data_IF_756127073819
#
_entry.id   IF_756127073819
#
_cell.length_a   1.000
_cell.length_b   1.000
_cell.length_c   1.000
_cell.angle_alpha   90.00
_cell.angle_beta   90.00
_cell.angle_gamma   90.00
#
_symmetry.space_group_name_H-M   'P 1'
#
loop_
_entity.id
_entity.type
_entity.pdbx_description
1 polymer ?
#
# COMPACT_ATOMS: atom_id res chain seq x y z
N UNK A 1 -21.29 18.86 -23.66
CA UNK A 1 -19.34 18.98 -22.84
C UNK A 1 -19.35 17.20 -23.63
N UNK A 2 -17.76 17.05 -24.21
CA UNK A 2 -16.98 16.36 -24.03
C UNK A 2 -15.72 15.69 -23.11
N UNK A 3 -16.19 14.73 -22.47
CA UNK A 3 -15.22 14.75 -21.49
C UNK A 3 -14.08 14.20 -22.25
N UNK A 4 -12.81 14.32 -21.95
CA UNK A 4 -11.63 13.63 -22.59
C UNK A 4 -11.76 12.53 -21.63
N UNK A 5 -11.97 11.15 -22.03
CA UNK A 5 -11.90 9.56 -21.49
C UNK A 5 -10.63 9.48 -21.51
N UNK A 6 -9.59 9.02 -20.93
CA UNK A 6 -8.35 8.53 -21.30
C UNK A 6 -8.85 6.97 -22.01
N UNK A 7 -10.04 6.03 -21.44
CA UNK A 7 -10.08 5.31 -22.58
C UNK A 7 -11.11 5.16 -23.37
N UNK A 8 -10.66 4.74 -24.18
CA UNK A 8 -11.23 5.15 -26.00
C UNK A 8 -11.55 3.65 -27.01
N UNK A 9 -12.00 2.32 -26.53
CA UNK A 9 -11.67 1.72 -27.16
C UNK A 9 -12.32 1.29 -28.68
N UNK A 10 -13.11 2.22 -29.06
CA UNK A 10 -13.14 2.73 -30.35
C UNK A 10 -12.15 3.08 -31.06
N UNK A 11 -10.86 3.88 -30.47
CA UNK A 11 -9.88 4.48 -30.96
C UNK A 11 -8.61 4.60 -30.35
N UNK A 12 -8.22 2.97 -30.39
CA UNK A 12 -6.82 2.50 -30.05
C UNK A 12 -5.60 2.82 -30.88
N UNK A 13 -5.07 4.32 -30.78
CA UNK A 13 -4.01 4.75 -31.33
C UNK A 13 -3.13 4.32 -30.96
N UNK A 14 -2.33 3.25 -31.96
CA UNK A 14 -0.65 2.69 -31.57
C UNK A 14 -0.06 3.24 -31.24
N UNK A 15 0.16 4.62 -31.61
CA UNK A 15 0.72 5.41 -31.86
C UNK A 15 1.16 6.74 -31.26
N UNK A 16 0.36 6.73 -29.70
CA UNK A 16 0.50 7.55 -29.00
C UNK A 16 1.73 7.01 -28.10
N UNK A 17 2.79 7.48 -27.43
CA UNK A 17 4.17 8.15 -27.29
C UNK A 17 3.62 7.90 -25.78
N UNK A 18 4.13 6.90 -24.64
CA UNK A 18 3.84 7.04 -23.59
C UNK A 18 4.93 7.57 -22.87
N UNK A 19 4.93 8.45 -21.75
CA UNK A 19 5.89 8.83 -21.07
C UNK A 19 6.21 8.29 -19.75
N UNK A 20 7.43 8.48 -19.44
CA UNK A 20 7.74 8.01 -18.09
C UNK A 20 8.37 9.42 -17.15
N UNK A 21 8.02 9.00 -16.07
CA UNK A 21 8.51 10.13 -15.07
C UNK A 21 9.54 8.88 -13.84
N UNK A 22 10.57 9.80 -13.12
CA UNK A 22 11.15 9.44 -11.99
C UNK A 22 10.01 8.92 -10.85
N UNK A 23 10.62 8.10 -10.16
CA UNK A 23 10.15 7.92 -8.64
C UNK A 23 11.21 8.14 -7.79
N UNK A 24 11.35 8.92 -6.66
CA UNK A 24 12.63 9.03 -5.87
C UNK A 24 12.25 8.19 -4.38
N UNK A 25 11.18 6.83 -4.61
CA UNK A 25 11.16 5.91 -3.69
C UNK A 25 10.92 4.60 -4.41
N UNK A 26 11.45 3.14 -3.84
CA UNK A 26 11.76 2.01 -4.18
C UNK A 26 10.62 1.08 -3.99
N UNK A 27 9.86 1.57 -2.97
CA UNK A 27 8.93 0.37 -2.47
C UNK A 27 7.47 1.27 -1.85
N UNK A 28 6.49 0.34 -2.27
CA UNK A 28 5.32 0.79 -1.60
C UNK A 28 4.60 -0.51 -0.52
N UNK A 29 4.48 -0.08 0.69
CA UNK A 29 3.34 -0.23 1.79
C UNK A 29 2.14 -0.02 1.83
N UNK A 30 1.20 -1.40 0.94
CA UNK A 30 -0.11 -0.98 0.92
C UNK A 30 -0.97 -1.33 2.13
N UNK A 31 -2.05 -0.33 2.20
CA UNK A 31 -2.39 -0.61 4.02
C UNK A 31 -3.79 -1.00 3.70
N UNK A 32 -4.33 -1.68 3.78
CA UNK A 32 -6.47 -2.36 3.26
C UNK A 32 -7.08 -1.36 3.91
N UNK A 33 -7.65 -0.54 3.94
CA UNK A 33 -8.92 0.30 4.34
C UNK A 33 -9.84 -0.79 4.89
N UNK A 34 -10.26 -1.54 4.22
CA UNK A 34 -11.49 -1.66 4.38
C UNK A 34 -11.33 -2.84 5.62
N UNK A 35 -9.94 -3.84 5.79
CA UNK A 35 -9.85 -4.70 6.71
C UNK A 35 -9.72 -3.64 7.94
N UNK A 36 -8.97 -2.77 8.30
CA UNK A 36 -8.99 -1.45 9.37
C UNK A 36 -10.11 -1.23 9.72
N UNK A 37 -10.91 -0.58 8.69
CA UNK A 37 -12.35 0.04 9.02
C UNK A 37 -13.16 -0.99 10.25
N UNK A 38 -13.14 -2.22 9.54
CA UNK A 38 -13.63 -3.32 10.48
C UNK A 38 -13.26 -3.37 11.94
N UNK A 39 -12.17 -2.90 12.73
CA UNK A 39 -11.49 -3.28 13.49
C UNK A 39 -11.93 -1.34 14.34
N UNK A 40 -12.54 -1.35 15.53
CA UNK A 40 -12.62 -0.72 16.43
C UNK A 40 -11.35 0.20 16.74
N UNK A 41 -11.06 1.39 16.58
CA UNK A 41 -10.03 2.42 17.15
C UNK A 41 -8.69 2.27 16.21
N UNK A 42 -8.96 1.32 15.12
CA UNK A 42 -7.74 1.53 13.61
C UNK A 42 -7.95 2.58 12.75
N UNK A 43 -9.10 3.25 12.58
CA UNK A 43 -9.20 4.11 11.95
C UNK A 43 -9.69 5.20 12.61
N UNK A 44 -9.04 6.09 12.40
CA UNK A 44 -9.44 7.75 12.86
C UNK A 44 -8.68 8.65 11.51
N UNK A 45 -10.48 9.84 11.75
CA UNK A 45 -10.32 10.35 10.87
C UNK A 45 -10.73 10.38 9.08
N UNK A 46 -10.67 8.38 8.82
CA UNK A 46 -11.14 8.55 7.91
C UNK A 46 -9.51 7.48 7.20
N UNK A 47 -8.49 7.72 8.12
CA UNK A 47 -7.59 7.24 7.82
C UNK A 47 -6.79 6.23 8.82
N UNK A 48 -6.31 5.30 8.67
CA UNK A 48 -5.39 4.16 9.44
C UNK A 48 -4.63 4.67 10.27
N UNK A 49 -4.54 4.57 11.78
CA UNK A 49 -3.15 4.46 12.16
C UNK A 49 -2.05 4.20 11.77
N UNK A 50 -2.43 3.02 11.18
CA UNK A 50 -1.01 2.17 10.65
C UNK A 50 -0.23 2.91 9.96
N UNK A 51 -0.88 4.07 9.02
CA UNK A 51 0.36 4.89 8.37
C UNK A 51 0.71 5.64 8.84
N UNK A 52 0.65 6.34 9.73
CA UNK A 52 1.66 7.29 10.60
C UNK A 52 2.70 6.35 11.27
N UNK A 53 2.34 5.23 12.23
CA UNK A 53 3.37 4.49 13.13
C UNK A 53 4.49 3.68 11.67
N UNK A 54 4.02 3.52 10.78
CA UNK A 54 5.00 2.67 9.94
C UNK A 54 5.57 3.85 9.63
N UNK A 55 4.98 5.17 8.93
CA UNK A 55 6.03 6.21 8.21
C UNK A 55 7.23 6.50 9.73
N UNK A 56 6.61 6.55 10.90
CA UNK A 56 7.46 7.33 12.19
C UNK A 56 8.42 6.07 12.46
N UNK A 57 8.09 4.95 11.99
CA UNK A 57 9.35 3.43 12.48
C UNK A 57 10.54 3.91 11.27
N UNK A 58 9.44 3.91 9.62
CA UNK A 58 10.77 4.41 8.80
C UNK A 58 11.58 5.60 9.20
N UNK A 59 10.86 6.64 9.15
CA UNK A 59 11.85 8.00 9.46
C UNK A 59 12.63 7.82 10.89
N UNK A 60 12.74 6.93 11.51
CA UNK A 60 12.81 6.43 13.12
C UNK A 60 14.76 5.98 12.62
N UNK A 61 14.67 5.23 11.59
CA UNK A 61 15.54 4.24 10.83
C UNK A 61 16.40 5.00 9.75
N UNK A 62 16.11 6.16 9.21
CA UNK A 62 16.78 6.98 8.19
C UNK A 62 16.06 6.82 7.23
N UNK A 63 14.92 5.24 6.92
CA UNK A 63 14.56 5.39 5.64
C UNK A 63 13.61 5.97 4.72
N UNK A 64 13.97 6.94 3.98
CA UNK A 64 12.79 7.43 2.87
C UNK A 64 12.37 6.88 1.97
N UNK A 65 13.11 5.94 1.22
CA UNK A 65 12.67 5.86 -0.32
C UNK A 65 11.30 4.47 -0.27
N UNK A 66 10.80 4.53 1.00
CA UNK A 66 9.64 3.99 0.78
C UNK A 66 8.02 4.70 1.25
N UNK A 67 7.07 4.50 0.71
CA UNK A 67 6.31 5.36 0.63
C UNK A 67 5.24 4.15 1.32
N UNK A 68 4.27 4.49 2.25
CA UNK A 68 3.11 4.27 2.84
C UNK A 68 1.66 4.72 1.83
N UNK A 69 1.35 3.65 1.71
CA UNK A 69 -0.34 3.88 0.77
C UNK A 69 -1.53 3.93 1.67
N UNK A 70 -2.62 3.73 1.29
CA UNK A 70 -3.62 3.32 1.98
C UNK A 70 -4.10 3.21 0.93
N UNK A 71 -4.81 1.53 0.48
CA UNK A 71 -5.49 1.36 -0.74
C UNK A 71 -6.91 0.81 0.31
N UNK A 72 -7.56 0.61 -0.88
CA UNK A 72 -9.11 0.00 -0.59
C UNK A 72 -8.90 -2.10 -0.17
N UNK A 73 -9.74 -2.56 -1.03
CA UNK A 73 -9.50 -4.06 -0.60
C UNK A 73 -8.30 -5.10 -1.23
N UNK A 74 -7.83 -5.68 -0.44
CA UNK A 74 -6.78 -6.30 -1.28
C UNK A 74 -7.35 -7.78 -1.54
N UNK A 75 -8.74 -8.17 -1.24
CA UNK A 75 -9.71 -9.20 -1.33
C UNK A 75 -8.77 -10.66 -0.20
N UNK A 76 -8.10 -10.22 0.59
CA UNK A 76 -7.76 -11.20 1.69
C UNK A 76 -8.22 -10.67 3.21
N UNK A 77 -9.07 -10.45 3.53
CA UNK A 77 -9.11 -9.64 4.74
C UNK A 77 -9.80 -11.17 5.41
N UNK A 78 -8.69 -11.20 6.63
CA UNK A 78 -9.03 -12.43 7.39
C UNK A 78 -10.04 -11.55 8.80
N UNK A 79 -10.99 -12.28 9.54
CA UNK A 79 -11.39 -11.42 10.62
C UNK A 79 -10.20 -10.92 11.29
N UNK A 80 -10.74 -9.52 12.27
CA UNK A 80 -9.43 -9.16 13.13
C UNK A 80 -8.02 -8.78 12.96
N UNK A 81 -7.99 -9.11 11.45
CA UNK A 81 -6.40 -8.39 10.92
C UNK A 81 -6.73 -7.69 9.92
N UNK A 82 -5.45 -6.91 9.67
CA UNK A 82 -5.18 -6.12 8.30
C UNK A 82 -4.29 -6.37 7.43
N UNK A 83 -4.89 -6.67 6.20
CA UNK A 83 -4.16 -7.32 5.20
C UNK A 83 -2.88 -5.69 4.48
N UNK A 84 -1.74 -5.80 4.43
CA UNK A 84 -0.37 -5.38 4.30
C UNK A 84 0.23 -6.15 3.41
N UNK A 85 0.97 -5.20 1.96
CA UNK A 85 1.51 -5.76 1.33
C UNK A 85 2.88 -4.60 0.83
N UNK A 86 3.59 -4.94 0.46
CA UNK A 86 5.13 -4.66 -0.70
C UNK A 86 4.69 -4.86 -1.40
N UNK A 87 5.17 -3.53 -2.52
CA UNK A 87 5.88 -3.60 -3.63
C UNK A 87 6.83 -4.31 -4.24
N UNK A 88 7.78 -4.29 -3.14
CA UNK A 88 9.12 -5.38 -3.42
C UNK A 88 8.81 -7.19 -3.87
N UNK A 89 7.52 -7.32 -2.72
CA UNK A 89 7.61 -9.11 -2.61
C UNK A 89 6.82 -9.65 -4.18
N UNK A 90 8.19 -9.49 -5.01
CA UNK A 90 7.90 -10.32 -6.10
C UNK A 90 7.05 -10.20 -7.55
N UNK A 91 6.67 -11.16 -8.65
CA UNK A 91 6.46 -10.08 -10.07
C UNK A 91 4.87 -10.58 -9.33
N UNK A 92 4.24 -11.37 -9.08
CA UNK A 92 2.85 -11.56 -9.19
C UNK A 92 2.66 -11.90 -7.82
N UNK A 93 2.90 -10.35 -6.83
CA UNK A 93 1.76 -10.38 -5.77
C UNK A 93 1.32 -11.33 -4.51
N UNK A 94 2.23 -12.37 -4.51
CA UNK A 94 1.55 -13.51 -3.57
C UNK A 94 1.94 -13.52 -2.29
N UNK A 95 2.70 -12.57 -1.54
CA UNK A 95 2.48 -12.55 -0.11
C UNK A 95 2.10 -11.13 0.57
N UNK A 96 1.18 -11.49 1.28
CA UNK A 96 0.30 -10.54 2.01
C UNK A 96 0.59 -10.80 3.20
N UNK A 97 1.01 -9.80 4.20
CA UNK A 97 1.01 -9.96 5.51
C UNK A 97 -0.30 -9.60 6.28
N UNK A 98 -0.82 -10.69 6.88
CA UNK A 98 -2.10 -10.33 8.24
C UNK A 98 -1.69 -9.82 9.64
N UNK A 99 -1.69 -8.54 9.57
CA UNK A 99 -1.63 -7.67 10.82
C UNK A 99 -2.54 -7.79 12.14
N UNK A 100 -2.41 -8.27 13.13
CA UNK A 100 -3.59 -8.56 14.14
C UNK A 100 -3.54 -6.67 14.28
N UNK A 101 -4.83 -6.45 15.03
CA UNK A 101 -5.28 -4.73 16.07
C UNK A 101 -4.08 -4.75 17.13
N UNK A 102 -3.28 -3.73 17.07
CA UNK A 102 -2.27 -2.97 17.87
C UNK A 102 -0.96 -3.70 17.97
N UNK A 103 -0.83 -4.47 16.64
CA UNK A 103 0.67 -4.27 16.40
C UNK A 103 1.44 -3.09 15.83
N UNK A 104 2.83 -3.02 16.23
CA UNK A 104 2.85 -1.43 16.08
C UNK A 104 3.73 -1.08 14.90
N UNK A 105 3.73 0.09 14.15
CA UNK A 105 4.19 -0.13 12.75
C UNK A 105 6.05 -0.04 12.56
N UNK A 106 6.29 -0.28 13.77
CA UNK A 106 7.61 -0.86 13.46
C UNK A 106 8.14 -2.36 13.48
N UNK A 107 7.18 -3.23 14.38
CA UNK A 107 7.05 -4.55 14.03
C UNK A 107 7.07 -4.93 12.99
N UNK A 108 5.79 -4.33 12.09
CA UNK A 108 5.04 -4.29 10.60
C UNK A 108 6.56 -4.32 9.77
N UNK A 109 7.49 -3.41 9.64
CA UNK A 109 8.30 -2.79 8.82
C UNK A 109 9.15 -3.87 8.81
N UNK A 110 9.71 -3.95 9.80
CA UNK A 110 10.57 -5.18 9.88
C UNK A 110 10.03 -6.62 9.51
N UNK A 111 9.20 -6.89 9.56
CA UNK A 111 8.96 -8.23 8.91
C UNK A 111 8.78 -8.32 7.53
N UNK A 112 8.39 -6.95 7.22
CA UNK A 112 8.48 -6.41 5.53
C UNK A 112 9.21 -7.07 4.97
N UNK A 113 10.63 -5.91 5.79
CA UNK A 113 12.36 -6.22 5.46
C UNK A 113 12.37 -7.44 5.11
N UNK A 114 12.59 -8.87 5.94
CA UNK A 114 12.70 -9.72 6.34
C UNK A 114 12.40 -10.58 5.32
N UNK A 115 10.63 -10.00 5.16
CA UNK A 115 10.30 -10.85 3.70
C UNK A 115 10.96 -10.88 2.25
N UNK A 116 11.65 -9.64 2.17
CA UNK A 116 12.42 -8.89 0.87
C UNK A 116 13.64 -9.11 0.97
N UNK A 117 14.26 -9.69 1.63
CA UNK A 117 15.24 -10.84 1.87
C UNK A 117 15.78 -12.30 1.35
#
# INVERSE_FOLDING_TARGET
>A
MKFRTLFDPQNETEGEALENTEANWEEAILICTKCASKIRGEVSFGKTRLKGEIKAALRSEGIESVRVVEVSCLDVCERDRIAIASSLQSPLGRKILLVPPGTSGRKIWRNLSNLNG
#
